data_IF_834742451342
#
_entry.id   IF_834742451342
#
_cell.length_a   1.000
_cell.length_b   1.000
_cell.length_c   1.000
_cell.angle_alpha   90.00
_cell.angle_beta   90.00
_cell.angle_gamma   90.00
#
_symmetry.space_group_name_H-M   'P 1'
#
loop_
_entity.id
_entity.type
_entity.pdbx_description
1 polymer ?
#
# COMPACT_ATOMS: atom_id res chain seq x y z
N UNK A 1 18.19 6.87 7.45
CA UNK A 1 16.89 7.70 6.07
C UNK A 1 18.28 7.21 4.86
N UNK A 2 19.45 6.62 4.99
CA UNK A 2 19.88 6.38 3.78
C UNK A 2 19.55 5.51 2.70
N UNK A 3 18.17 4.96 3.08
CA UNK A 3 18.37 3.66 1.65
C UNK A 3 17.01 3.94 1.08
N UNK A 4 16.49 5.55 1.30
CA UNK A 4 14.84 5.79 1.00
C UNK A 4 15.18 6.04 -0.77
N UNK A 5 16.11 6.57 -0.97
CA UNK A 5 15.83 6.48 -2.51
C UNK A 5 16.17 4.91 -3.34
N UNK A 6 17.19 3.90 -3.07
CA UNK A 6 16.70 2.46 -3.18
C UNK A 6 15.15 2.22 -2.50
N UNK A 7 14.88 1.95 -2.02
CA UNK A 7 13.38 1.81 -1.30
C UNK A 7 12.46 2.45 -2.69
N UNK A 8 12.27 3.87 -2.82
CA UNK A 8 11.23 4.55 -4.00
C UNK A 8 12.03 3.60 -5.21
N UNK A 9 12.86 3.86 -5.45
CA UNK A 9 13.07 2.96 -6.92
C UNK A 9 12.51 1.25 -7.05
N UNK A 10 13.43 0.69 -6.14
CA UNK A 10 12.48 -0.47 -5.80
C UNK A 10 10.88 -0.43 -6.20
N UNK A 11 10.16 0.46 -5.48
CA UNK A 11 8.48 0.69 -5.50
C UNK A 11 8.16 1.39 -6.74
N UNK A 12 8.79 2.06 -7.28
CA UNK A 12 8.78 2.21 -8.80
C UNK A 12 9.12 1.25 -9.85
N UNK A 13 9.86 0.55 -9.52
CA UNK A 13 9.55 -1.16 -9.96
C UNK A 13 8.53 -2.25 -9.99
N UNK A 14 7.99 -1.91 -8.67
CA UNK A 14 7.22 -2.68 -8.10
C UNK A 14 5.86 -2.23 -8.44
N UNK A 15 5.49 -1.27 -8.05
CA UNK A 15 3.88 -0.57 -8.45
C UNK A 15 4.13 0.41 -9.68
N UNK A 16 5.00 0.87 -9.89
CA UNK A 16 4.99 1.68 -11.33
C UNK A 16 4.51 3.28 -10.67
N UNK A 17 4.99 3.44 -9.73
CA UNK A 17 5.09 4.91 -8.94
C UNK A 17 5.84 5.19 -8.20
N UNK A 18 6.52 6.51 -8.11
CA UNK A 18 7.34 7.51 -7.77
C UNK A 18 6.91 7.87 -6.27
N UNK A 19 5.62 8.06 -6.50
CA UNK A 19 5.06 9.16 -5.12
C UNK A 19 5.12 8.32 -3.87
N UNK A 20 5.25 8.97 -2.99
CA UNK A 20 4.69 8.37 -1.45
C UNK A 20 3.29 9.03 -1.23
N UNK A 21 2.75 8.35 0.04
CA UNK A 21 2.91 7.21 0.73
C UNK A 21 2.26 5.83 -0.50
N UNK A 22 3.10 4.74 -0.65
CA UNK A 22 2.73 3.40 -1.09
C UNK A 22 2.37 3.06 0.05
N UNK A 23 1.53 2.17 -0.28
CA UNK A 23 0.57 1.15 1.13
C UNK A 23 0.27 -0.34 0.56
N UNK A 24 0.54 -1.27 1.27
CA UNK A 24 1.01 -2.41 1.38
C UNK A 24 0.09 -3.25 2.49
N UNK A 25 -1.17 -3.86 2.37
CA UNK A 25 -1.86 -4.81 3.51
C UNK A 25 -1.42 -6.37 2.85
N UNK A 26 -0.54 -7.07 3.95
CA UNK A 26 -0.62 -8.48 4.05
C UNK A 26 -0.05 -8.65 2.51
N UNK A 27 1.05 -7.92 1.95
CA UNK A 27 1.56 -8.01 0.67
C UNK A 27 0.68 -7.93 -0.11
N UNK A 28 -0.66 -7.02 -0.15
CA UNK A 28 -1.27 -6.72 -1.31
C UNK A 28 -1.10 -5.36 -1.81
N UNK A 29 -0.78 -4.70 -2.64
CA UNK A 29 -0.39 -3.36 -2.49
C UNK A 29 -1.99 -2.82 -3.19
N UNK A 30 -2.57 -1.70 -1.83
CA UNK A 30 -3.88 -0.58 -1.84
C UNK A 30 -3.76 0.40 -2.86
N UNK A 31 -2.21 1.07 -3.24
CA UNK A 31 -2.08 2.19 -3.74
C UNK A 31 -1.38 3.41 -2.74
N UNK A 32 -1.77 4.45 -3.28
CA UNK A 32 -1.23 6.27 -2.96
C UNK A 32 -2.41 6.08 -1.72
N UNK A 33 -2.04 7.50 -1.30
CA UNK A 33 -3.49 7.96 -0.27
C UNK A 33 -4.67 8.48 -0.59
N UNK A 34 -4.52 8.26 -1.66
CA UNK A 34 -6.42 8.86 -2.50
C UNK A 34 -7.04 7.33 -2.65
N UNK A 35 -6.12 6.21 -3.27
CA UNK A 35 -6.50 4.65 -3.31
C UNK A 35 -6.78 4.33 -1.33
N UNK A 36 -6.26 5.06 -0.82
CA UNK A 36 -6.25 4.16 0.57
C UNK A 36 -7.61 4.87 0.85
N UNK A 37 -8.09 5.79 0.94
CA UNK A 37 -9.05 6.76 1.11
C UNK A 37 -10.26 6.25 0.53
N UNK A 38 -9.90 5.72 -0.67
CA UNK A 38 -11.18 5.04 -1.56
C UNK A 38 -11.61 4.09 -0.83
N UNK A 39 -10.34 3.06 -0.63
CA UNK A 39 -10.49 1.65 0.02
C UNK A 39 -11.06 1.65 1.45
N UNK A 40 -10.65 2.57 1.88
CA UNK A 40 -11.46 3.08 3.45
C UNK A 40 -13.14 3.30 3.11
N UNK A 41 -13.21 4.21 2.70
CA UNK A 41 -15.17 4.66 2.01
C UNK A 41 -15.52 3.44 1.27
N UNK A 42 -15.34 2.51 0.37
CA UNK A 42 -15.89 1.34 0.21
C UNK A 42 -15.60 -0.08 0.77
N UNK A 43 -15.25 0.00 1.83
CA UNK A 43 -15.20 -1.13 2.54
C UNK A 43 -13.93 -2.24 2.23
N UNK A 44 -13.00 -1.65 1.24
CA UNK A 44 -12.41 -2.64 0.98
C UNK A 44 -10.86 -2.63 2.14
N UNK A 45 -10.78 -1.73 2.57
CA UNK A 45 -9.63 -1.68 3.13
C UNK A 45 -9.66 -2.54 4.99
N UNK A 46 -11.21 -2.32 5.37
CA UNK A 46 -11.48 -3.22 6.43
C UNK A 46 -11.30 -4.94 6.40
N UNK A 47 -12.38 -4.68 5.36
CA UNK A 47 -12.19 -6.47 4.41
C UNK A 47 -10.62 -7.10 4.57
N UNK A 48 -9.36 -5.90 3.80
CA UNK A 48 -8.24 -6.99 4.19
C UNK A 48 -7.82 -6.96 5.17
N UNK A 49 -7.74 -5.35 6.11
CA UNK A 49 -7.33 -5.55 7.75
C UNK A 49 -8.04 -6.98 8.69
N UNK A 50 -9.10 -7.51 8.15
CA UNK A 50 -10.21 -8.16 8.85
C UNK A 50 -9.38 -9.47 8.41
N UNK A 51 -8.90 -10.25 7.12
CA UNK A 51 -8.15 -11.28 6.79
C UNK A 51 -7.00 -11.69 8.21
N UNK A 52 -6.86 -10.25 8.82
CA UNK A 52 -5.58 -11.51 10.27
C UNK A 52 -6.59 -11.94 11.05
N UNK A 53 -7.47 -11.82 10.82
CA UNK A 53 -8.00 -12.40 12.00
C UNK A 53 -8.59 -14.10 12.30
N UNK A 54 -8.09 -14.46 10.71
CA UNK A 54 -8.45 -16.03 11.18
C UNK A 54 -7.28 -17.34 10.97
N UNK A 55 -6.14 -16.33 11.18
CA UNK A 55 -4.69 -17.52 11.08
C UNK A 55 -4.81 -17.69 12.31
#
# INVERSE_FOLDING_TARGET
AEDGREIQGVLLDLVGRNTVPQVFVYGHHVGGSDDTKTALSDGQLQKLLGKSQSQ
#
